data_IF_546909473238
#
_entry.id   IF_546909473238
#
_cell.length_a   1.000
_cell.length_b   1.000
_cell.length_c   1.000
_cell.angle_alpha   90.00
_cell.angle_beta   90.00
_cell.angle_gamma   90.00
#
_symmetry.space_group_name_H-M   'P 1'
#
loop_
_entity.id
_entity.type
_entity.pdbx_description
1 polymer ?
#
# COMPACT_ATOMS: atom_id res chain seq x y z
N UNK A 1 -48.32 -37.66 -53.55
CA UNK A 1 -47.47 -36.22 -52.80
C UNK A 1 -46.37 -36.53 -51.97
N UNK A 2 -45.49 -36.85 -52.62
CA UNK A 2 -43.97 -36.82 -52.31
C UNK A 2 -43.08 -35.32 -51.74
N UNK A 3 -42.58 -35.76 -50.59
CA UNK A 3 -42.24 -34.17 -49.80
C UNK A 3 -40.68 -34.08 -50.92
N UNK A 4 -40.59 -32.86 -51.20
CA UNK A 4 -39.45 -32.10 -51.77
C UNK A 4 -38.36 -32.14 -50.60
N UNK A 5 -37.35 -32.59 -50.80
CA UNK A 5 -35.86 -32.08 -49.52
C UNK A 5 -35.45 -30.72 -50.13
N UNK A 6 -35.78 -30.08 -49.28
CA UNK A 6 -34.33 -28.74 -49.93
C UNK A 6 -33.18 -29.17 -49.13
N UNK A 7 -32.41 -29.80 -50.28
CA UNK A 7 -30.53 -29.43 -50.22
C UNK A 7 -30.26 -28.19 -49.86
N UNK A 8 -29.86 -27.38 -48.55
CA UNK A 8 -28.92 -26.57 -48.11
C UNK A 8 -27.88 -26.53 -48.47
N UNK A 9 -27.57 -26.06 -49.34
CA UNK A 9 -25.82 -25.66 -49.29
C UNK A 9 -25.13 -24.69 -48.91
N UNK A 10 -23.94 -25.79 -48.05
CA UNK A 10 -23.47 -24.90 -46.84
C UNK A 10 -21.92 -24.48 -47.78
N UNK A 11 -22.30 -22.84 -48.04
CA UNK A 11 -21.24 -22.34 -48.32
C UNK A 11 -20.03 -22.52 -47.60
N UNK A 12 -19.06 -22.62 -47.81
CA UNK A 12 -17.70 -23.60 -47.30
C UNK A 12 -17.03 -22.01 -47.67
N UNK A 13 -16.90 -21.32 -46.36
CA UNK A 13 -15.98 -20.21 -46.48
C UNK A 13 -14.47 -20.54 -46.59
N UNK A 14 -14.01 -20.06 -48.26
CA UNK A 14 -12.38 -20.26 -48.15
C UNK A 14 -11.83 -19.60 -47.66
N UNK A 15 -11.26 -19.47 -46.31
CA UNK A 15 -10.10 -18.91 -45.36
C UNK A 15 -8.82 -18.84 -46.11
N UNK A 16 -8.26 -17.95 -47.13
CA UNK A 16 -7.53 -17.92 -47.56
C UNK A 16 -6.38 -16.85 -47.15
N UNK A 17 -5.20 -17.41 -46.22
CA UNK A 17 -4.28 -16.30 -45.43
C UNK A 17 -3.42 -15.37 -46.63
N UNK A 18 -4.12 -14.35 -46.51
CA UNK A 18 -2.89 -13.20 -47.17
C UNK A 18 -2.71 -12.34 -46.26
N UNK A 19 -1.00 -11.79 -46.51
CA UNK A 19 -0.38 -11.06 -45.86
C UNK A 19 -1.07 -9.73 -45.31
N UNK A 20 -0.92 -9.12 -43.74
CA UNK A 20 -1.51 -8.43 -43.60
C UNK A 20 -0.62 -6.97 -44.24
N UNK A 21 -2.07 -5.90 -44.32
CA UNK A 21 -1.81 -4.24 -45.34
C UNK A 21 -0.40 -3.79 -44.13
N UNK A 22 -0.09 -2.78 -44.56
CA UNK A 22 0.94 -2.02 -43.84
C UNK A 22 -0.25 -1.13 -43.03
N UNK A 23 -1.43 -0.71 -42.95
CA UNK A 23 -2.44 -0.06 -41.96
C UNK A 23 -2.48 -1.02 -40.67
N UNK A 24 -2.91 -2.73 -41.64
CA UNK A 24 -3.08 -3.81 -40.40
C UNK A 24 -2.06 -3.87 -39.46
N UNK A 25 -0.57 -3.25 -39.83
CA UNK A 25 0.40 -3.66 -38.73
C UNK A 25 0.80 -2.97 -38.37
N UNK A 26 0.21 -1.74 -38.51
CA UNK A 26 0.03 -0.25 -37.32
C UNK A 26 -0.75 -0.52 -36.32
N UNK A 27 -2.10 -1.04 -36.58
CA UNK A 27 -3.07 -0.78 -36.09
C UNK A 27 -2.70 -1.82 -34.80
N UNK A 28 -2.19 -2.91 -35.33
CA UNK A 28 -1.93 -4.16 -34.34
C UNK A 28 -0.43 -4.10 -33.39
N UNK A 29 0.25 -2.89 -33.82
CA UNK A 29 1.18 -2.51 -33.33
C UNK A 29 0.76 -1.44 -32.10
N UNK A 30 -0.05 -0.50 -32.89
CA UNK A 30 -0.91 0.64 -31.58
C UNK A 30 -1.33 -0.41 -30.41
N UNK A 31 -2.02 -1.30 -30.95
CA UNK A 31 -2.57 -2.37 -29.87
C UNK A 31 -1.42 -3.26 -28.99
N UNK A 32 -0.48 -3.63 -29.74
CA UNK A 32 0.78 -4.08 -28.01
C UNK A 32 1.52 -3.37 -27.73
N UNK A 33 1.36 -2.08 -28.50
CA UNK A 33 2.12 -0.92 -27.57
C UNK A 33 0.75 -0.28 -26.17
N UNK A 34 0.15 -0.07 -26.56
CA UNK A 34 -1.22 0.03 -25.17
C UNK A 34 -0.88 -0.73 -24.31
N UNK A 35 -0.99 -2.50 -24.69
CA UNK A 35 -1.89 -3.39 -23.72
C UNK A 35 -0.39 -3.88 -23.09
N UNK A 36 1.18 -2.99 -23.17
CA UNK A 36 2.41 -3.29 -22.95
C UNK A 36 2.04 -1.72 -21.73
N UNK A 37 1.50 -0.82 -22.37
CA UNK A 37 0.88 0.48 -20.94
C UNK A 37 0.15 -0.33 -20.05
N UNK A 38 -1.10 -1.38 -20.55
CA UNK A 38 -1.51 -1.44 -19.67
C UNK A 38 -0.64 -2.50 -18.28
N UNK A 39 0.31 -3.55 -18.95
CA UNK A 39 1.12 -4.18 -18.02
C UNK A 39 1.91 -3.31 -17.10
N UNK A 40 2.50 -2.26 -17.71
CA UNK A 40 3.07 -1.22 -17.29
C UNK A 40 2.24 -1.01 -15.86
N UNK A 41 1.27 -0.46 -16.11
CA UNK A 41 0.26 0.28 -15.22
C UNK A 41 -0.15 -1.05 -14.03
N UNK A 42 -0.53 -2.16 -14.24
CA UNK A 42 -0.64 -3.51 -13.62
C UNK A 42 0.84 -3.69 -12.68
N UNK A 43 1.84 -3.02 -12.95
CA UNK A 43 3.05 -3.42 -11.88
C UNK A 43 3.20 -2.12 -10.80
N UNK A 44 2.53 -1.31 -11.09
CA UNK A 44 2.29 -0.08 -10.61
C UNK A 44 1.30 0.21 -9.90
N UNK A 45 0.27 -0.27 -9.83
CA UNK A 45 -1.02 -0.82 -9.00
C UNK A 45 -0.75 -0.64 -7.66
N UNK A 46 0.77 -1.47 -7.68
CA UNK A 46 1.08 -1.99 -6.09
C UNK A 46 1.37 -0.50 -5.18
N UNK A 47 0.99 0.95 -5.93
CA UNK A 47 1.26 2.34 -5.11
C UNK A 47 0.23 2.53 -4.66
N UNK A 48 -0.93 2.85 -5.22
CA UNK A 48 -2.12 3.48 -5.05
C UNK A 48 -3.24 2.44 -4.38
N UNK A 49 -4.23 3.24 -3.71
CA UNK A 49 -5.08 2.39 -2.71
C UNK A 49 -6.04 1.63 -3.91
N UNK A 50 -6.42 0.67 -3.75
CA UNK A 50 -7.31 0.09 -4.68
C UNK A 50 -8.68 0.48 -4.72
N UNK A 51 -8.98 1.96 -3.11
CA UNK A 51 -10.12 2.41 -3.45
C UNK A 51 -10.69 3.06 -4.71
N UNK A 52 -9.40 3.64 -5.60
CA UNK A 52 -9.84 4.19 -7.13
C UNK A 52 -11.03 2.96 -7.43
N UNK A 53 -10.47 1.76 -7.54
CA UNK A 53 -11.60 1.07 -8.30
C UNK A 53 -12.80 1.07 -7.91
N UNK A 54 -13.05 1.73 -6.73
CA UNK A 54 -14.61 1.62 -6.11
C UNK A 54 -15.08 3.15 -7.02
N UNK A 55 -14.55 3.86 -8.00
CA UNK A 55 -15.14 4.73 -8.64
C UNK A 55 -15.58 4.48 -9.97
N UNK A 56 -16.85 4.47 -10.41
CA UNK A 56 -17.22 4.22 -12.02
C UNK A 56 -16.40 4.53 -13.35
N UNK A 57 -15.99 5.69 -13.08
CA UNK A 57 -15.13 6.04 -14.10
C UNK A 57 -13.97 5.67 -14.11
N UNK A 58 -13.13 5.05 -13.25
CA UNK A 58 -11.97 3.98 -12.61
C UNK A 58 -12.09 2.57 -13.70
N UNK A 59 -13.07 1.91 -12.87
CA UNK A 59 -14.04 0.48 -13.64
C UNK A 59 -13.96 0.62 -15.19
N UNK A 60 -14.66 1.96 -15.87
CA UNK A 60 -14.88 2.13 -16.97
C UNK A 60 -13.24 1.97 -17.94
N UNK A 61 -12.47 3.10 -17.36
CA UNK A 61 -11.35 3.35 -17.62
C UNK A 61 -10.45 1.54 -17.59
N UNK A 62 -10.42 0.79 -16.86
CA UNK A 62 -9.95 -0.60 -16.57
C UNK A 62 -11.12 -1.47 -17.58
N UNK A 63 -12.03 -1.59 -17.79
CA UNK A 63 -12.63 -2.05 -18.89
C UNK A 63 -12.15 -1.75 -20.07
N UNK A 64 -11.95 -0.51 -20.48
CA UNK A 64 -11.37 -0.13 -21.76
C UNK A 64 -10.10 -0.34 -21.71
N UNK A 65 -8.78 -0.29 -21.10
CA UNK A 65 -7.42 -0.85 -20.42
C UNK A 65 -7.88 -2.54 -20.78
N UNK A 66 -8.73 -3.35 -20.76
CA UNK A 66 -8.53 -4.36 -20.44
C UNK A 66 -9.11 -5.05 -22.20
N UNK A 67 -10.17 -4.06 -22.79
CA UNK A 67 -10.51 -4.90 -24.27
C UNK A 67 -9.46 -4.36 -25.36
N UNK A 68 -8.32 -3.71 -24.96
CA UNK A 68 -7.28 -3.83 -25.57
C UNK A 68 -6.18 -5.16 -25.17
N UNK A 69 -5.87 -5.58 -24.20
CA UNK A 69 -5.64 -6.40 -23.98
C UNK A 69 -6.26 -7.82 -24.71
N UNK A 70 -7.53 -7.85 -24.60
CA UNK A 70 -8.33 -8.61 -25.49
C UNK A 70 -7.96 -8.58 -27.23
N UNK A 71 -7.82 -7.25 -27.57
CA UNK A 71 -7.62 -6.82 -29.10
C UNK A 71 -6.31 -7.89 -29.06
N UNK A 72 -5.10 -7.70 -28.41
CA UNK A 72 -3.58 -8.35 -28.79
C UNK A 72 -3.97 -9.68 -28.20
N UNK A 73 -5.24 -10.48 -28.05
CA UNK A 73 -5.29 -11.85 -28.28
C UNK A 73 -6.02 -12.53 -29.21
N UNK A 74 -6.95 -11.12 -30.01
CA UNK A 74 -7.12 -11.87 -30.97
C UNK A 74 -6.48 -11.79 -32.21
N UNK A 75 -4.97 -10.88 -32.35
CA UNK A 75 -4.11 -10.73 -33.35
C UNK A 75 -3.67 -11.90 -33.16
N UNK A 76 -3.61 -12.58 -31.79
CA UNK A 76 -2.19 -13.25 -31.87
C UNK A 76 -3.19 -15.05 -32.32
N UNK A 77 -4.22 -14.82 -31.71
CA UNK A 77 -5.47 -15.76 -33.00
C UNK A 77 -5.10 -16.02 -34.17
N UNK A 78 -5.09 -14.90 -34.75
CA UNK A 78 -5.19 -14.22 -36.54
C UNK A 78 -3.58 -14.58 -36.80
N UNK A 79 -2.79 -14.15 -36.12
CA UNK A 79 -1.59 -14.57 -36.93
C UNK A 79 -1.64 -16.31 -36.76
N UNK A 80 -1.68 -17.47 -35.43
CA UNK A 80 -1.68 -18.68 -35.33
C UNK A 80 -1.92 -19.43 -36.39
N UNK A 81 -3.89 -18.29 -37.48
CA UNK A 81 -3.48 -19.31 -38.77
C UNK A 81 -3.02 -18.82 -39.78
N UNK A 82 -2.01 -18.06 -39.86
CA UNK A 82 -1.01 -17.63 -40.91
C UNK A 82 -0.21 -18.80 -40.99
N UNK A 83 0.47 -19.33 -42.36
CA UNK A 83 1.03 -20.87 -42.93
C UNK A 83 2.65 -19.94 -42.85
N UNK A 84 3.00 -21.19 -42.65
CA UNK A 84 4.44 -20.20 -42.62
C UNK A 84 5.06 -19.30 -44.04
N UNK A 85 5.47 -18.09 -44.11
CA UNK A 85 5.68 -17.34 -45.26
C UNK A 85 6.46 -15.87 -44.45
N UNK A 86 6.84 -14.95 -44.68
CA UNK A 86 7.91 -14.16 -44.75
C UNK A 86 7.73 -13.72 -43.19
N UNK A 87 8.95 -13.31 -42.82
CA UNK A 87 9.16 -13.10 -41.38
C UNK A 87 7.91 -11.89 -41.10
N UNK A 88 7.32 -12.47 -39.83
CA UNK A 88 6.44 -11.79 -38.86
C UNK A 88 6.81 -10.13 -38.71
N UNK A 89 6.09 -9.17 -39.30
CA UNK A 89 6.62 -7.73 -39.55
C UNK A 89 6.56 -7.20 -38.25
N UNK A 90 5.33 -8.04 -36.94
CA UNK A 90 5.06 -7.51 -35.65
C UNK A 90 6.59 -8.50 -34.67
N UNK A 91 7.23 -8.73 -35.28
CA UNK A 91 8.07 -9.85 -34.39
C UNK A 91 8.99 -9.39 -32.92
N UNK A 92 9.17 -7.86 -33.60
CA UNK A 92 10.04 -6.48 -32.66
C UNK A 92 8.53 -6.44 -31.19
N UNK A 93 8.12 -6.16 -31.48
CA UNK A 93 6.52 -5.43 -30.77
C UNK A 93 6.32 -7.03 -29.95
N UNK A 94 6.38 -8.02 -30.34
CA UNK A 94 5.76 -9.38 -29.71
C UNK A 94 6.86 -9.73 -29.11
N UNK A 95 8.31 -9.20 -28.94
CA UNK A 95 9.31 -9.61 -28.17
C UNK A 95 9.48 -8.75 -27.12
N UNK A 96 9.05 -7.19 -27.42
CA UNK A 96 8.84 -6.34 -26.64
C UNK A 96 7.46 -6.68 -25.45
N UNK A 97 6.74 -7.38 -26.12
CA UNK A 97 5.69 -7.64 -25.07
C UNK A 97 5.81 -9.03 -24.24
N UNK A 98 6.56 -9.94 -24.72
CA UNK A 98 6.88 -11.11 -23.76
C UNK A 98 7.82 -10.74 -22.84
N UNK A 99 8.55 -9.94 -22.63
CA UNK A 99 9.98 -9.33 -22.28
C UNK A 99 8.99 -8.45 -20.78
N UNK A 100 8.58 -8.17 -21.30
CA UNK A 100 7.00 -6.81 -20.26
C UNK A 100 6.49 -8.13 -19.28
N UNK A 101 5.99 -9.06 -19.96
CA UNK A 101 5.21 -10.03 -19.02
C UNK A 101 6.30 -11.08 -18.50
N UNK A 102 7.62 -11.01 -18.65
CA UNK A 102 8.36 -11.51 -17.67
C UNK A 102 8.82 -10.95 -16.77
N UNK A 103 9.03 -9.41 -17.02
CA UNK A 103 9.01 -8.56 -16.08
C UNK A 103 7.69 -8.31 -14.84
N UNK A 104 6.88 -8.76 -15.37
CA UNK A 104 5.66 -9.21 -14.42
C UNK A 104 6.02 -9.74 -13.47
N UNK A 105 6.00 -10.97 -14.19
CA UNK A 105 6.11 -12.33 -13.50
C UNK A 105 7.63 -12.60 -12.07
N UNK A 106 8.54 -11.93 -12.53
CA UNK A 106 9.73 -11.79 -12.00
C UNK A 106 9.12 -10.72 -10.76
N UNK A 107 9.03 -9.63 -11.01
CA UNK A 107 8.39 -8.74 -9.72
C UNK A 107 7.95 -9.44 -8.89
N UNK A 108 6.73 -10.66 -9.26
CA UNK A 108 6.20 -11.35 -8.27
C UNK A 108 6.61 -12.63 -7.50
N UNK A 109 7.56 -12.84 -8.11
CA UNK A 109 8.50 -14.47 -7.91
C UNK A 109 9.45 -13.41 -6.96
N UNK A 110 10.42 -12.58 -7.17
CA UNK A 110 11.35 -12.17 -6.45
C UNK A 110 10.71 -11.89 -4.87
N UNK A 111 9.48 -10.87 -5.07
CA UNK A 111 8.78 -10.10 -4.02
C UNK A 111 8.46 -11.99 -3.37
N UNK A 112 8.05 -13.18 -3.74
CA UNK A 112 7.67 -14.58 -2.99
C UNK A 112 8.80 -15.17 -2.50
N UNK A 113 10.23 -15.11 -3.13
CA UNK A 113 11.79 -15.88 -3.09
C UNK A 113 11.95 -15.76 -1.18
N UNK A 114 11.94 -14.41 -1.47
CA UNK A 114 11.77 -13.26 0.09
C UNK A 114 11.34 -14.28 0.69
N UNK A 115 10.34 -14.41 0.64
CA UNK A 115 9.30 -15.03 1.61
C UNK A 115 9.07 -16.51 2.06
N UNK A 116 9.75 -17.43 1.43
CA UNK A 116 9.88 -18.94 1.39
C UNK A 116 10.29 -19.73 2.72
N UNK A 117 10.38 -18.56 3.69
CA UNK A 117 10.82 -18.90 4.82
C UNK A 117 9.80 -19.55 6.09
N UNK A 118 8.54 -19.65 5.49
CA UNK A 118 7.71 -19.65 6.12
C UNK A 118 6.19 -20.86 5.60
N UNK A 119 6.12 -22.12 6.51
CA UNK A 119 5.35 -23.18 5.98
C UNK A 119 4.12 -22.36 5.50
N UNK A 120 3.58 -21.38 5.84
CA UNK A 120 2.27 -20.85 5.88
C UNK A 120 1.81 -20.02 4.54
N UNK A 121 2.82 -20.15 3.48
CA UNK A 121 2.95 -19.94 2.68
C UNK A 121 3.09 -21.04 1.19
N UNK A 122 3.06 -22.39 1.36
CA UNK A 122 2.76 -23.17 0.95
C UNK A 122 1.25 -23.56 -0.17
N UNK A 123 -0.03 -23.03 0.93
CA UNK A 123 -1.01 -23.34 0.37
C UNK A 123 -1.31 -22.05 -0.69
N UNK A 124 -1.02 -21.07 -0.44
CA UNK A 124 -1.18 -19.58 -0.84
C UNK A 124 -0.29 -19.62 -2.55
N UNK A 125 1.19 -20.59 -2.25
CA UNK A 125 2.00 -21.18 -3.76
C UNK A 125 1.65 -21.78 -4.39
N UNK A 126 1.28 -23.06 -4.19
CA UNK A 126 0.24 -23.77 -4.78
C UNK A 126 -1.06 -23.56 -5.25
N UNK A 127 -1.81 -22.91 -4.61
CA UNK A 127 -3.08 -22.69 -4.90
C UNK A 127 -3.09 -21.11 -5.80
N UNK A 128 -2.54 -20.37 -5.63
CA UNK A 128 -2.75 -19.30 -6.21
C UNK A 128 -1.29 -19.07 -7.60
N UNK A 129 -0.16 -18.99 -6.53
CA UNK A 129 0.89 -18.43 -7.80
C UNK A 129 1.26 -19.46 -8.56
N UNK A 130 1.46 -20.28 -8.00
CA UNK A 130 1.85 -21.51 -8.98
C UNK A 130 1.07 -21.45 -10.43
N UNK A 131 0.20 -21.65 -10.26
CA UNK A 131 -0.91 -21.84 -11.60
C UNK A 131 -1.12 -20.35 -12.38
N UNK A 132 -0.72 -19.23 -11.60
CA UNK A 132 -0.12 -17.91 -11.83
C UNK A 132 0.40 -17.78 -13.21
N UNK A 133 1.74 -18.66 -12.66
CA UNK A 133 2.96 -18.09 -13.37
C UNK A 133 3.17 -19.23 -14.42
N UNK A 134 2.33 -20.16 -13.84
CA UNK A 134 2.16 -21.29 -15.03
C UNK A 134 1.21 -20.47 -16.53
N UNK A 135 0.19 -19.67 -16.05
CA UNK A 135 -0.81 -19.33 -17.32
C UNK A 135 0.05 -18.49 -17.71
N UNK A 136 0.76 -17.26 -16.87
CA UNK A 136 1.49 -16.25 -17.71
C UNK A 136 3.13 -16.31 -18.57
N UNK A 137 3.27 -17.98 -17.75
CA UNK A 137 4.63 -18.21 -18.49
C UNK A 137 3.64 -18.82 -20.29
N UNK A 138 2.67 -19.94 -20.27
CA UNK A 138 1.95 -20.02 -21.14
C UNK A 138 1.99 -18.83 -22.12
N UNK A 139 1.19 -18.00 -21.81
CA UNK A 139 0.69 -16.65 -22.41
C UNK A 139 1.91 -16.13 -23.05
N UNK A 140 2.85 -15.87 -22.31
CA UNK A 140 3.94 -15.31 -22.58
C UNK A 140 4.59 -16.68 -24.17
N UNK A 141 4.44 -17.28 -24.35
CA UNK A 141 4.94 -18.77 -25.12
C UNK A 141 4.05 -18.27 -26.29
N UNK A 142 2.81 -17.92 -26.23
CA UNK A 142 2.15 -17.32 -27.54
C UNK A 142 2.78 -15.83 -28.51
N UNK A 143 3.48 -15.12 -27.42
CA UNK A 143 4.29 -14.09 -27.88
C UNK A 143 5.44 -14.06 -28.68
N UNK A 144 6.40 -15.33 -28.00
CA UNK A 144 7.55 -15.50 -27.86
C UNK A 144 7.65 -16.81 -29.41
N UNK A 145 6.57 -17.97 -29.06
CA UNK A 145 6.54 -18.57 -30.24
C UNK A 145 4.78 -19.16 -30.62
N UNK A 146 4.39 -17.80 -31.71
CA UNK A 146 3.42 -18.07 -31.70
C UNK A 146 3.06 -18.70 -32.89
N UNK A 147 2.01 -19.88 -32.65
CA UNK A 147 1.64 -21.53 -33.34
C UNK A 147 0.74 -21.87 -32.83
N UNK A 148 0.17 -22.81 -33.23
CA UNK A 148 -0.91 -23.49 -32.87
C UNK A 148 -0.63 -24.56 -31.45
N UNK A 149 0.79 -24.96 -31.53
CA UNK A 149 1.42 -25.44 -30.37
C UNK A 149 1.18 -24.58 -28.91
N UNK A 150 1.39 -22.97 -29.21
CA UNK A 150 1.51 -22.31 -28.06
C UNK A 150 0.41 -21.76 -27.54
N UNK A 151 -0.74 -21.84 -28.74
CA UNK A 151 -2.25 -21.43 -28.22
C UNK A 151 -2.56 -23.20 -27.68
N UNK A 152 -2.34 -23.78 -27.72
CA UNK A 152 -3.21 -25.42 -27.21
C UNK A 152 -2.37 -25.69 -25.97
N UNK A 153 -1.14 -25.23 -25.69
CA UNK A 153 -0.62 -24.83 -24.28
C UNK A 153 -1.29 -24.40 -23.44
N UNK A 154 -1.72 -23.24 -23.95
CA UNK A 154 -1.88 -21.92 -23.12
C UNK A 154 -3.67 -22.40 -22.87
N UNK A 155 -4.23 -23.23 -24.10
CA UNK A 155 -5.75 -23.22 -23.70
C UNK A 155 -5.95 -24.06 -22.53
N UNK A 156 -5.07 -25.18 -22.73
CA UNK A 156 -5.01 -26.41 -21.50
C UNK A 156 -4.93 -25.88 -20.13
N UNK A 157 -3.62 -24.88 -19.79
CA UNK A 157 -3.37 -24.52 -18.42
C UNK A 157 -4.62 -23.39 -18.33
N UNK A 158 -4.94 -22.63 -19.62
CA UNK A 158 -6.10 -21.57 -19.13
C UNK A 158 -7.48 -22.67 -18.36
N UNK A 159 -7.83 -23.56 -19.04
CA UNK A 159 -9.00 -24.34 -18.50
C UNK A 159 -8.61 -25.38 -17.41
N UNK A 160 -7.91 -25.95 -17.14
CA UNK A 160 -7.22 -25.92 -15.32
C UNK A 160 -7.45 -25.00 -14.42
N UNK A 161 -7.14 -24.04 -14.54
CA UNK A 161 -6.56 -22.49 -13.91
C UNK A 161 -7.44 -21.71 -14.73
N UNK A 162 -8.46 -21.20 -14.48
CA UNK A 162 -9.13 -20.20 -15.25
C UNK A 162 -9.21 -18.96 -14.11
N UNK A 163 -8.48 -17.41 -14.34
CA UNK A 163 -8.55 -16.50 -13.53
C UNK A 163 -9.52 -16.44 -12.14
N UNK A 164 -10.75 -16.54 -12.97
CA UNK A 164 -11.86 -16.67 -12.13
C UNK A 164 -11.67 -17.59 -10.90
N UNK A 165 -11.39 -18.61 -11.46
CA UNK A 165 -11.34 -19.79 -10.45
C UNK A 165 -10.48 -19.60 -9.04
N UNK A 166 -9.21 -18.96 -9.76
CA UNK A 166 -8.15 -18.74 -8.89
C UNK A 166 -8.03 -16.84 -8.13
N UNK A 167 -9.12 -16.73 -8.55
CA UNK A 167 -9.38 -15.32 -7.34
C UNK A 167 -10.62 -16.04 -6.46
N UNK A 168 -11.56 -16.75 -6.68
CA UNK A 168 -12.56 -17.61 -5.91
C UNK A 168 -11.33 -18.28 -4.87
N UNK A 169 -9.77 -19.02 -5.01
CA UNK A 169 -9.25 -19.78 -4.44
C UNK A 169 -8.71 -19.06 -3.22
N UNK A 170 -8.34 -17.72 -4.11
CA UNK A 170 -7.57 -16.65 -3.24
C UNK A 170 -8.26 -16.12 -2.16
N UNK A 171 -9.91 -15.72 -2.28
CA UNK A 171 -10.62 -15.32 -1.45
C UNK A 171 -11.21 -16.36 -0.05
N UNK A 172 -10.87 -17.44 -0.46
CA UNK A 172 -11.18 -18.80 0.20
C UNK A 172 -9.86 -18.99 1.52
N UNK A 173 -8.72 -18.69 0.47
CA UNK A 173 -7.53 -18.40 1.52
C UNK A 173 -7.33 -17.58 2.48
N UNK A 174 -7.52 -16.28 1.97
CA UNK A 174 -8.41 -14.70 3.20
C UNK A 174 -9.12 -14.97 4.08
N UNK A 175 -10.08 -15.71 3.84
CA UNK A 175 -11.07 -16.11 4.53
C UNK A 175 -10.81 -16.78 5.84
N UNK A 176 -10.32 -17.71 6.39
CA UNK A 176 -9.64 -18.06 6.94
C UNK A 176 -8.39 -17.93 7.67
N UNK A 177 -8.04 -17.40 9.32
CA UNK A 177 -7.14 -16.75 9.46
C UNK A 177 -5.48 -17.87 9.83
N UNK A 178 -5.52 -19.17 9.17
CA UNK A 178 -4.79 -19.92 9.24
C UNK A 178 -4.33 -20.25 7.93
N UNK A 179 -4.85 -19.98 6.80
CA UNK A 179 -4.20 -19.81 5.39
C UNK A 179 -3.96 -18.37 4.90
N UNK A 180 -4.76 -17.32 5.67
CA UNK A 180 -4.51 -16.18 5.46
C UNK A 180 -3.07 -15.40 5.14
N UNK A 181 -2.10 -15.49 4.16
CA UNK A 181 -0.77 -15.02 4.67
C UNK A 181 -0.63 -13.58 5.11
N UNK A 182 -1.57 -12.44 5.01
CA UNK A 182 -1.46 -11.14 5.87
C UNK A 182 -1.65 -11.66 7.25
N UNK A 183 -2.59 -12.25 7.65
CA UNK A 183 -3.04 -12.29 8.98
C UNK A 183 -1.38 -13.14 9.85
N UNK A 184 -1.32 -14.04 9.14
CA UNK A 184 -0.45 -14.99 9.47
C UNK A 184 1.06 -14.07 9.51
N UNK A 185 1.58 -13.54 8.97
CA UNK A 185 2.61 -12.54 8.93
C UNK A 185 2.39 -11.37 9.62
N UNK A 186 1.45 -11.00 9.99
CA UNK A 186 1.46 -9.75 10.87
C UNK A 186 1.12 -10.23 11.88
N UNK A 187 0.37 -11.63 12.66
CA UNK A 187 0.00 -12.27 13.97
C UNK A 187 1.91 -12.77 14.15
N UNK A 188 2.58 -12.68 13.56
CA UNK A 188 4.00 -13.39 13.70
C UNK A 188 4.77 -12.19 14.32
N UNK A 189 4.72 -11.43 13.84
CA UNK A 189 5.16 -10.09 14.53
C UNK A 189 4.61 -9.54 15.78
N UNK A 190 5.94 -9.56 16.80
CA UNK A 190 6.30 -8.95 18.02
C UNK A 190 5.21 -7.75 18.06
N UNK A 191 5.58 -6.63 17.37
CA UNK A 191 4.56 -5.35 16.65
C UNK A 191 4.27 -5.13 15.45
N UNK A 192 2.66 -4.94 14.85
CA UNK A 192 2.68 -5.17 13.89
C UNK A 192 3.44 -3.78 13.52
N UNK A 193 3.31 -4.32 11.59
CA UNK A 193 4.58 -3.14 10.63
C UNK A 193 3.60 -2.63 9.46
N UNK A 194 3.89 -1.42 9.33
CA UNK A 194 3.36 -1.03 7.95
C UNK A 194 3.60 -1.55 6.70
N UNK A 195 5.28 -1.96 7.01
CA UNK A 195 6.37 -2.42 6.15
C UNK A 195 5.51 -4.05 5.28
N UNK A 196 5.50 -4.70 6.23
CA UNK A 196 5.14 -6.05 6.08
C UNK A 196 3.33 -6.55 5.89
N UNK A 197 2.27 -4.99 6.15
CA UNK A 197 1.30 -5.11 6.31
C UNK A 197 0.91 -4.84 4.47
N UNK A 198 1.60 -3.80 4.02
CA UNK A 198 2.21 -3.15 2.49
C UNK A 198 2.78 -4.07 2.05
N UNK A 199 3.78 -4.64 2.07
CA UNK A 199 4.13 -5.78 1.32
C UNK A 199 3.17 -6.96 0.52
N UNK A 200 2.33 -7.63 1.85
CA UNK A 200 1.09 -8.39 1.24
C UNK A 200 0.18 -7.74 0.49
N UNK A 201 -0.15 -6.54 0.56
CA UNK A 201 -1.03 -5.53 0.04
C UNK A 201 -0.75 -5.53 -1.39
N UNK A 202 1.16 -5.06 -1.14
CA UNK A 202 1.24 -5.39 -2.86
C UNK A 202 1.64 -6.40 -3.48
N UNK A 203 1.63 -7.38 -3.26
CA UNK A 203 1.39 -9.00 -3.73
C UNK A 203 0.16 -9.09 -4.24
N UNK A 204 -0.87 -9.07 -3.08
CA UNK A 204 -2.07 -9.54 -4.03
C UNK A 204 -2.71 -8.66 -4.69
N UNK A 205 -2.84 -7.25 -4.51
CA UNK A 205 -2.91 -5.99 -5.92
C UNK A 205 -2.05 -6.33 -7.24
N UNK A 206 -1.07 -7.16 -6.85
CA UNK A 206 -0.24 -7.70 -8.15
C UNK A 206 -0.65 -9.08 -9.22
N UNK A 207 -1.42 -9.93 -8.45
CA UNK A 207 -1.71 -11.32 -8.55
C UNK A 207 -3.23 -11.13 -8.81
N UNK A 208 -3.85 -9.92 -8.54
CA UNK A 208 -5.78 -9.79 -8.89
C UNK A 208 -5.18 -9.02 -10.49
N UNK A 209 -4.21 -8.20 -10.57
CA UNK A 209 -4.10 -7.63 -11.62
C UNK A 209 -3.56 -8.38 -12.88
N UNK A 210 -2.82 -9.50 -12.77
CA UNK A 210 -2.22 -10.91 -13.50
C UNK A 210 -3.95 -11.41 -13.52
N UNK A 211 -4.63 -11.63 -12.76
CA UNK A 211 -5.98 -12.36 -13.01
C UNK A 211 -6.63 -11.67 -14.23
N UNK A 212 -6.73 -10.15 -14.37
CA UNK A 212 -7.17 -9.64 -15.02
C UNK A 212 -7.28 -9.05 -16.27
N UNK A 213 -5.50 -9.49 -16.36
CA UNK A 213 -4.65 -9.97 -17.60
C UNK A 213 -4.85 -10.36 -18.22
N UNK A 214 -4.59 -11.78 -17.91
CA UNK A 214 -4.78 -13.45 -18.09
C UNK A 214 -6.49 -13.56 -18.75
N UNK A 215 -7.26 -13.27 -18.11
CA UNK A 215 -8.71 -13.40 -18.66
C UNK A 215 -8.75 -12.43 -19.88
N UNK A 216 -8.60 -11.07 -19.91
CA UNK A 216 -8.68 -10.53 -20.66
C UNK A 216 -7.87 -11.35 -21.96
N UNK A 217 -6.58 -11.09 -21.93
CA UNK A 217 -5.87 -12.16 -22.95
C UNK A 217 -6.37 -12.99 -23.50
N UNK A 218 -6.97 -14.28 -22.61
CA UNK A 218 -7.82 -15.22 -23.17
C UNK A 218 -8.78 -15.13 -23.86
N UNK A 219 -9.62 -13.92 -23.41
CA UNK A 219 -10.83 -13.97 -24.22
C UNK A 219 -10.74 -13.17 -25.45
N UNK A 220 -10.03 -12.74 -26.14
CA UNK A 220 -9.08 -12.77 -27.40
C UNK A 220 -8.84 -14.16 -27.99
N UNK A 221 -7.98 -14.66 -27.35
CA UNK A 221 -7.84 -15.58 -28.36
C UNK A 221 -7.90 -17.02 -28.30
N UNK A 222 -8.97 -17.01 -27.37
CA UNK A 222 -10.01 -18.43 -27.90
C UNK A 222 -11.25 -17.70 -28.22
N UNK A 223 -11.39 -16.60 -28.36
CA UNK A 223 -12.73 -15.84 -28.75
C UNK A 223 -14.07 -16.37 -28.10
N UNK A 224 -13.68 -16.12 -26.58
CA UNK A 224 -14.85 -15.91 -25.50
C UNK A 224 -15.37 -15.30 -25.36
N UNK A 225 -16.76 -14.58 -25.50
CA UNK A 225 -17.03 -13.36 -24.99
C UNK A 225 -16.90 -13.44 -23.17
N UNK A 226 -16.34 -12.66 -22.97
CA UNK A 226 -15.68 -12.96 -21.58
C UNK A 226 -15.66 -11.22 -21.09
N UNK A 227 -16.40 -10.07 -21.48
CA UNK A 227 -17.11 -8.95 -20.31
C UNK A 227 -17.15 -9.05 -19.36
N UNK A 228 -18.33 -10.18 -19.15
CA UNK A 228 -18.90 -10.48 -17.93
C UNK A 228 -17.92 -10.60 -16.78
N UNK A 229 -17.29 -11.99 -17.49
CA UNK A 229 -16.00 -12.32 -16.61
C UNK A 229 -14.88 -11.54 -16.19
N UNK A 230 -14.25 -10.43 -16.62
CA UNK A 230 -13.89 -9.43 -16.23
C UNK A 230 -14.26 -8.60 -15.46
N UNK A 231 -15.57 -8.07 -15.75
CA UNK A 231 -16.82 -7.66 -14.55
C UNK A 231 -17.24 -7.94 -13.15
N UNK A 232 -16.63 -9.21 -13.56
CA UNK A 232 -16.83 -10.21 -12.18
C UNK A 232 -15.41 -10.14 -11.42
N UNK A 233 -14.54 -10.54 -12.07
CA UNK A 233 -12.70 -10.15 -11.62
C UNK A 233 -12.69 -8.71 -11.12
N UNK A 234 -12.75 -7.66 -11.56
CA UNK A 234 -13.32 -6.10 -11.40
C UNK A 234 -13.91 -6.17 -10.08
N UNK A 235 -15.32 -7.06 -9.85
CA UNK A 235 -15.84 -6.62 -8.64
C UNK A 235 -15.68 -7.89 -7.52
N UNK A 236 -15.19 -8.80 -7.76
CA UNK A 236 -13.94 -9.68 -6.49
C UNK A 236 -13.07 -9.06 -5.80
N UNK A 237 -12.32 -8.35 -7.07
CA UNK A 237 -11.09 -7.80 -6.46
C UNK A 237 -11.54 -6.35 -5.21
N UNK A 238 -12.15 -6.03 -5.82
CA UNK A 238 -12.74 -4.88 -4.96
C UNK A 238 -13.39 -5.25 -3.58
N UNK A 239 -13.82 -6.59 -3.61
CA UNK A 239 -14.24 -7.30 -2.24
C UNK A 239 -13.30 -7.80 -1.35
N UNK A 240 -12.08 -8.35 -2.03
CA UNK A 240 -10.87 -8.33 -1.72
C UNK A 240 -9.97 -7.14 -1.04
N UNK A 241 -9.85 -6.29 -1.38
CA UNK A 241 -9.41 -4.95 -1.31
C UNK A 241 -10.11 -4.57 0.66
N UNK A 242 -11.56 -4.68 -0.20
CA UNK A 242 -12.36 -4.58 1.45
C UNK A 242 -11.94 -5.32 2.09
N UNK A 243 -11.91 -6.03 2.11
CA UNK A 243 -11.72 -6.61 3.25
C UNK A 243 -9.97 -6.65 3.88
N UNK A 244 -8.92 -6.63 2.89
CA UNK A 244 -7.74 -6.29 3.71
C UNK A 244 -7.91 -4.84 3.98
N UNK A 245 -8.63 -3.87 3.67
CA UNK A 245 -8.74 -2.72 4.50
C UNK A 245 -9.25 -2.58 5.84
N UNK A 246 -10.55 -3.90 5.99
CA UNK A 246 -10.44 -4.23 7.20
C UNK A 246 -10.10 -4.88 8.66
N UNK A 247 -8.83 -5.31 7.55
CA UNK A 247 -8.06 -5.78 8.44
C UNK A 247 -6.79 -4.94 8.82
N UNK A 248 -6.50 -4.08 7.80
CA UNK A 248 -5.53 -2.73 8.27
C UNK A 248 -6.18 -1.99 9.53
N UNK A 249 -7.45 -1.62 9.60
CA UNK A 249 -8.39 -1.18 10.49
C UNK A 249 -8.18 -1.84 12.17
N UNK A 250 -8.43 -3.45 11.63
CA UNK A 250 -7.97 -4.09 12.75
C UNK A 250 -6.88 -4.09 13.81
N UNK A 251 -5.61 -4.47 12.63
CA UNK A 251 -4.57 -4.15 13.27
C UNK A 251 -3.70 -2.83 13.95
N UNK A 252 -4.86 -1.57 13.11
CA UNK A 252 -4.16 -0.37 13.71
C UNK A 252 -4.45 -0.39 15.34
N UNK A 253 -5.50 -1.07 15.61
CA UNK A 253 -6.48 -0.85 16.77
C UNK A 253 -5.03 -1.99 17.94
N UNK A 254 -4.34 -2.61 17.44
CA UNK A 254 -3.18 -3.42 18.12
C UNK A 254 -2.92 -2.41 19.03
N UNK A 255 -2.90 -2.35 20.20
CA UNK A 255 -1.95 -1.90 21.22
C UNK A 255 -0.10 -1.83 22.02
N UNK A 256 -0.29 -3.53 21.46
CA UNK A 256 1.02 -4.26 21.83
C UNK A 256 2.43 -3.75 21.28
N UNK A 257 2.46 -2.56 20.23
CA UNK A 257 3.27 -2.09 19.88
C UNK A 257 4.11 -1.35 20.77
N UNK A 258 3.47 -0.83 21.65
CA UNK A 258 3.95 -0.02 22.70
C UNK A 258 4.75 -0.46 23.73
N UNK A 259 4.23 -1.68 24.26
CA UNK A 259 5.55 -2.28 25.20
C UNK A 259 6.62 -2.60 24.53
N UNK A 260 6.55 -3.22 22.97
CA UNK A 260 7.77 -3.16 22.22
C UNK A 260 8.48 -1.80 22.04
N UNK A 261 7.45 -0.98 21.88
CA UNK A 261 8.47 0.43 21.31
C UNK A 261 9.19 0.91 22.79
N UNK A 262 8.89 0.55 24.34
CA UNK A 262 9.47 0.72 25.14
C UNK A 262 11.12 0.20 25.47
N UNK A 263 10.80 -1.19 25.04
CA UNK A 263 12.32 -1.76 24.64
C UNK A 263 12.97 -1.48 23.89
N UNK A 264 12.20 -0.90 22.35
CA UNK A 264 13.46 -0.08 21.59
C UNK A 264 13.65 1.35 21.63
N UNK A 265 13.36 1.70 22.28
CA UNK A 265 13.52 3.49 22.37
C UNK A 265 14.53 2.65 23.72
N UNK A 266 14.46 2.34 24.74
CA UNK A 266 15.79 2.03 25.52
C UNK A 266 16.93 1.62 25.08
N UNK A 267 16.81 0.50 24.22
CA UNK A 267 17.89 -0.06 23.87
C UNK A 267 18.75 1.07 22.71
N UNK A 268 17.71 1.90 21.94
CA UNK A 268 18.18 3.14 20.66
C UNK A 268 18.63 4.10 21.90
N UNK A 269 18.45 4.75 22.54
CA UNK A 269 18.84 5.73 23.36
C UNK A 269 20.53 5.05 24.07
N UNK A 270 20.46 4.34 24.08
CA UNK A 270 21.87 3.49 25.28
C UNK A 270 23.05 3.09 24.10
N UNK A 271 22.70 2.50 22.64
CA UNK A 271 23.52 2.15 21.82
C UNK A 271 24.15 3.93 21.28
N UNK A 272 22.92 4.84 21.28
CA UNK A 272 23.18 6.05 20.18
C UNK A 272 23.63 7.01 21.06
N UNK A 273 23.78 6.64 22.62
CA UNK A 273 24.50 8.12 23.43
C UNK A 273 25.14 9.17 22.81
N UNK A 274 26.42 8.59 21.76
CA UNK A 274 27.06 9.73 21.36
C UNK A 274 25.85 10.63 20.57
N UNK A 275 25.12 10.91 19.53
CA UNK A 275 23.77 11.15 19.04
C UNK A 275 23.65 12.33 19.62
N UNK A 276 24.04 13.66 18.71
CA UNK A 276 22.69 14.97 18.85
C UNK A 276 21.22 14.96 19.27
N UNK A 277 20.72 16.02 20.07
CA UNK A 277 19.49 16.79 20.48
C UNK A 277 18.63 15.93 18.81
N UNK A 278 18.87 16.38 17.75
CA UNK A 278 18.09 16.27 16.71
C UNK A 278 18.68 15.12 15.70
N UNK A 279 19.53 14.50 15.79
CA UNK A 279 19.60 13.08 15.59
C UNK A 279 18.74 12.14 16.37
N UNK A 280 19.12 12.24 17.21
CA UNK A 280 18.25 11.22 18.51
C UNK A 280 16.74 10.80 17.97
N UNK A 281 16.21 12.49 17.88
CA UNK A 281 14.72 12.76 17.54
C UNK A 281 14.62 12.30 16.35
N UNK A 282 15.50 12.39 15.29
CA UNK A 282 15.45 11.66 14.18
C UNK A 282 15.03 10.20 14.18
N UNK A 283 15.68 9.69 14.62
CA UNK A 283 16.19 8.48 14.70
C UNK A 283 14.49 7.47 15.59
N UNK A 284 14.38 8.44 16.88
CA UNK A 284 13.49 8.17 17.33
C UNK A 284 11.76 8.33 16.44
N UNK A 285 11.71 9.29 15.40
CA UNK A 285 10.88 9.26 14.54
C UNK A 285 10.74 8.65 13.48
N UNK A 286 12.04 7.92 12.75
CA UNK A 286 11.83 7.03 11.93
C UNK A 286 11.66 5.50 12.34
N UNK A 287 12.13 5.37 13.88
CA UNK A 287 11.15 4.41 14.32
C UNK A 287 9.59 4.02 14.75
N UNK A 288 9.21 5.29 15.13
CA UNK A 288 7.84 5.23 15.29
C UNK A 288 7.21 5.42 14.03
N UNK A 289 7.64 5.74 12.70
CA UNK A 289 6.87 5.60 11.67
C UNK A 289 6.34 4.02 11.02
N UNK A 290 7.51 3.24 11.60
CA UNK A 290 7.46 1.73 11.19
C UNK A 290 5.86 1.38 11.36
N UNK A 291 5.46 1.28 12.70
CA UNK A 291 4.48 1.01 13.02
C UNK A 291 3.08 0.85 12.95
N UNK A 292 2.82 -0.11 12.39
CA UNK A 292 0.67 0.06 11.89
C UNK A 292 0.08 0.02 12.90
N UNK A 293 -0.35 2.05 13.41
CA UNK A 293 -1.10 2.78 14.34
C UNK A 293 -1.62 3.73 13.45
N UNK A 294 -3.20 3.90 14.70
CA UNK A 294 -3.44 5.02 14.48
C UNK A 294 -2.87 6.68 15.23
N UNK A 295 -2.16 6.04 16.22
CA UNK A 295 -1.94 6.63 17.05
C UNK A 295 -0.72 8.03 16.31
N UNK A 296 -0.75 9.35 16.83
CA UNK A 296 -0.28 10.24 16.27
C UNK A 296 0.76 10.80 17.81
N UNK A 297 2.34 10.51 17.26
CA UNK A 297 3.13 10.87 18.13
C UNK A 297 3.45 12.37 18.41
N UNK A 298 4.42 12.81 19.47
CA UNK A 298 5.26 13.56 19.68
C UNK A 298 6.40 13.01 20.36
N UNK A 299 7.58 13.55 19.93
CA UNK A 299 9.14 13.31 20.20
C UNK A 299 9.41 14.55 21.04
N UNK A 300 10.18 14.45 21.95
CA UNK A 300 10.80 15.61 22.50
C UNK A 300 12.47 15.16 23.09
N UNK A 301 13.25 16.03 22.78
CA UNK A 301 15.10 15.53 23.18
C UNK A 301 15.30 16.54 23.66
N UNK A 302 15.84 16.98 25.12
CA UNK A 302 16.46 18.31 25.64
C UNK A 302 17.41 17.60 26.43
N UNK A 303 18.08 18.67 27.26
CA UNK A 303 18.68 18.77 28.21
C UNK A 303 17.69 18.35 29.86
N UNK A 304 18.58 17.72 30.82
CA UNK A 304 17.54 17.67 31.77
C UNK A 304 17.65 19.32 32.51
N UNK A 305 16.63 18.91 33.37
CA UNK A 305 16.25 20.29 34.92
C UNK A 305 16.01 20.11 35.59
N UNK A 306 16.26 20.87 36.85
CA UNK A 306 16.13 20.27 38.21
C UNK A 306 15.35 21.43 38.72
N UNK A 307 15.17 22.99 37.94
CA UNK A 307 14.28 23.55 38.22
C UNK A 307 13.30 24.16 37.36
N UNK A 308 12.28 24.79 38.16
CA UNK A 308 10.76 24.79 38.00
C UNK A 308 10.48 26.16 37.09
N UNK A 309 11.78 26.90 36.75
CA UNK A 309 12.37 28.15 36.20
C UNK A 309 12.68 27.69 34.35
N UNK A 310 12.95 26.41 34.30
CA UNK A 310 13.68 25.74 32.76
C UNK A 310 12.73 24.99 32.41
N UNK A 311 11.54 24.45 33.33
CA UNK A 311 10.58 23.51 32.81
C UNK A 311 9.38 23.45 34.02
N UNK A 312 8.06 23.83 33.04
CA UNK A 312 7.27 23.13 34.31
C UNK A 312 6.37 22.16 33.00
N UNK A 313 5.62 20.97 33.61
CA UNK A 313 4.57 20.08 32.89
C UNK A 313 3.31 19.84 33.78
N UNK A 314 2.50 19.56 33.20
CA UNK A 314 1.49 19.21 33.60
C UNK A 314 0.77 18.11 32.52
N UNK A 315 0.60 16.99 33.15
CA UNK A 315 0.18 15.96 32.38
C UNK A 315 -1.36 15.13 33.04
N UNK A 316 -2.02 15.40 31.66
CA UNK A 316 -4.02 14.77 32.22
C UNK A 316 -3.64 13.16 31.35
N UNK A 317 -2.86 12.98 30.38
CA UNK A 317 -2.69 11.74 29.76
C UNK A 317 -1.89 10.74 30.77
N UNK A 318 -2.83 9.31 30.26
CA UNK A 318 -2.28 8.10 31.21
C UNK A 318 -0.70 7.63 31.31
N UNK A 319 -0.42 6.75 31.90
CA UNK A 319 0.69 6.21 31.91
C UNK A 319 1.05 5.32 30.87
N UNK A 320 0.53 5.22 29.82
CA UNK A 320 0.08 4.34 28.84
C UNK A 320 0.21 5.41 27.66
N UNK A 321 0.48 6.76 27.82
CA UNK A 321 0.57 7.49 26.85
C UNK A 321 2.36 8.24 26.82
N UNK A 322 2.88 8.27 27.09
CA UNK A 322 4.03 8.76 27.88
C UNK A 322 5.00 7.23 27.95
N UNK A 323 6.37 7.80 27.44
CA UNK A 323 7.46 7.34 27.37
C UNK A 323 8.64 7.90 27.70
N UNK A 324 9.02 7.92 29.45
CA UNK A 324 10.25 9.36 29.62
C UNK A 324 11.55 8.21 29.81
N UNK A 325 12.84 8.39 29.15
CA UNK A 325 13.73 8.43 29.12
C UNK A 325 14.88 9.01 29.63
N UNK A 326 15.03 9.38 30.73
CA UNK A 326 15.79 10.24 31.48
C UNK A 326 17.57 9.75 31.27
N UNK A 327 18.69 10.99 31.37
CA UNK A 327 19.68 10.65 31.89
C UNK A 327 21.05 10.11 31.20
N UNK A 328 20.01 9.59 29.22
CA UNK A 328 21.82 9.39 28.91
C UNK A 328 21.92 9.65 27.71
N UNK A 329 22.87 9.35 27.53
CA UNK A 329 24.09 10.05 26.37
C UNK A 329 24.71 11.56 27.15
N UNK A 330 25.84 12.24 25.81
CA UNK A 330 26.54 13.17 26.01
C UNK A 330 25.44 14.69 27.42
N UNK A 331 25.67 14.89 27.93
CA UNK A 331 25.18 16.11 28.86
C UNK A 331 23.93 15.53 29.28
N UNK A 332 23.13 15.01 30.08
CA UNK A 332 22.62 13.99 30.29
C UNK A 332 20.63 14.43 29.65
N UNK A 333 20.96 13.98 28.69
CA UNK A 333 19.76 13.94 27.85
C UNK A 333 18.24 13.30 27.80
N UNK A 334 17.81 14.30 28.46
CA UNK A 334 16.17 13.33 28.79
C UNK A 334 15.29 13.25 27.09
N UNK A 335 14.57 12.21 27.41
CA UNK A 335 13.76 12.03 26.10
C UNK A 335 12.30 11.34 26.78
N UNK A 336 11.32 12.41 25.84
CA UNK A 336 10.00 11.49 25.92
C UNK A 336 9.28 11.42 24.54
N UNK A 337 8.31 10.51 24.67
CA UNK A 337 7.55 9.85 23.44
C UNK A 337 5.91 10.20 23.99
N UNK A 338 5.28 10.57 23.28
CA UNK A 338 4.06 11.09 23.65
C UNK A 338 2.94 10.80 22.71
N UNK A 339 2.03 9.72 23.09
CA UNK A 339 1.15 9.34 21.67
C UNK A 339 -0.05 9.90 22.11
N UNK A 340 -0.47 10.44 21.19
CA UNK A 340 -2.24 10.83 21.47
C UNK A 340 -3.15 10.13 20.73
N UNK A 341 -4.02 9.35 21.41
CA UNK A 341 -5.16 8.36 20.57
C UNK A 341 -6.25 8.91 19.81
N UNK A 342 -6.33 10.17 20.30
CA UNK A 342 -7.56 10.92 19.61
C UNK A 342 -6.98 11.69 17.95
N UNK A 343 -6.11 12.21 18.23
CA UNK A 343 -5.43 13.14 16.82
C UNK A 343 -5.79 13.14 15.77
N UNK A 344 -5.63 11.90 15.21
CA UNK A 344 -5.95 11.28 13.80
C UNK A 344 -7.40 10.97 13.47
N UNK A 345 -8.20 10.80 14.88
CA UNK A 345 -9.54 10.48 14.32
C UNK A 345 -10.50 11.71 14.83
N UNK A 346 -9.75 12.79 14.94
CA UNK A 346 -10.63 13.84 16.05
C UNK A 346 -10.97 14.33 14.48
N UNK A 347 -11.92 15.69 14.47
CA UNK A 347 -12.29 16.80 13.58
C UNK A 347 -10.86 17.71 13.75
N UNK A 348 -10.31 18.22 12.54
CA UNK A 348 -9.78 19.49 12.74
C UNK A 348 -10.13 20.38 13.64
N UNK A 349 -11.23 20.83 12.84
CA UNK A 349 -11.34 21.70 13.79
C UNK A 349 -11.44 22.14 15.70
N UNK A 350 -11.55 20.75 15.92
CA UNK A 350 -11.04 20.87 17.52
C UNK A 350 -9.49 20.70 17.84
N UNK A 351 -8.81 20.76 16.67
CA UNK A 351 -7.45 20.55 16.60
C UNK A 351 -6.95 21.77 16.30
N UNK A 352 -7.74 22.94 15.57
CA UNK A 352 -7.33 24.18 14.82
C UNK A 352 -7.89 25.02 16.72
N UNK A 353 -8.73 24.97 17.19
CA UNK A 353 -9.21 25.07 18.19
C UNK A 353 -8.59 25.23 19.27
N UNK A 354 -7.95 24.08 20.17
CA UNK A 354 -6.75 23.77 20.18
C UNK A 354 -5.44 24.54 20.48
N UNK A 355 -5.16 24.57 19.08
CA UNK A 355 -3.91 25.88 18.62
C UNK A 355 -4.06 27.20 18.68
N UNK A 356 -5.61 27.67 18.48
CA UNK A 356 -5.91 29.62 18.86
C UNK A 356 -5.79 29.26 20.15
N UNK A 357 -6.50 28.41 21.04
CA UNK A 357 -5.89 28.19 22.93
C UNK A 357 -4.71 28.17 23.18
N UNK A 358 -4.02 27.69 22.58
CA UNK A 358 -2.61 27.60 23.08
C UNK A 358 -1.91 29.18 22.54
N UNK A 359 -2.36 29.66 21.59
CA UNK A 359 -1.60 30.88 21.02
C UNK A 359 -2.61 32.50 21.67
N UNK A 360 -3.58 32.08 22.61
CA UNK A 360 -4.20 33.05 23.24
C UNK A 360 -3.50 33.36 24.70
N UNK A 361 -2.79 32.04 25.08
CA UNK A 361 -1.48 32.48 25.94
C UNK A 361 -0.48 33.45 25.54
N UNK A 362 0.12 33.58 24.46
CA UNK A 362 1.31 34.56 24.16
C UNK A 362 0.68 35.63 24.20
N UNK A 363 0.74 36.53 24.98
CA UNK A 363 0.43 37.44 25.73
C UNK A 363 1.41 38.20 27.22
N UNK A 364 1.71 39.52 27.31
CA UNK A 364 2.53 39.73 28.56
C UNK A 364 1.41 39.44 29.32
N UNK A 365 0.40 39.79 29.78
CA UNK A 365 -0.73 39.30 31.31
C UNK A 365 0.10 37.99 31.92
N UNK A 366 0.51 36.96 30.67
CA UNK A 366 0.89 35.76 31.48
C UNK A 366 2.39 35.81 31.58
N UNK A 367 2.86 36.67 31.92
CA UNK A 367 4.38 36.42 32.09
C UNK A 367 4.43 36.64 33.82
N UNK A 368 5.68 35.38 33.86
CA UNK A 368 5.87 34.58 35.73
C UNK A 368 4.65 34.42 36.26
N UNK A 369 3.50 34.17 35.18
CA UNK A 369 2.13 33.25 35.97
C UNK A 369 1.79 32.47 34.95
N UNK A 370 2.62 32.33 33.80
CA UNK A 370 1.74 31.19 32.92
C UNK A 370 1.36 29.77 33.60
N UNK A 371 2.62 28.93 34.62
CA UNK A 371 1.83 27.79 35.27
C UNK A 371 0.66 27.78 35.74
N UNK A 372 -0.13 29.03 36.69
CA UNK A 372 -1.42 29.37 37.10
C UNK A 372 -2.52 29.53 36.18
N UNK A 373 -1.83 30.05 35.52
CA UNK A 373 -2.90 30.71 34.48
C UNK A 373 -3.27 29.48 33.05
N UNK A 374 -2.18 28.36 33.67
CA UNK A 374 -2.55 27.23 32.76
C UNK A 374 -3.49 26.07 33.28
N UNK A 375 -3.36 26.20 34.79
CA UNK A 375 -4.05 25.67 35.81
C UNK A 375 -6.03 25.92 35.65
N UNK A 376 -5.80 27.47 35.54
CA UNK A 376 -7.46 28.33 36.08
C UNK A 376 -7.77 28.10 34.83
N UNK A 377 -7.52 28.05 33.68
CA UNK A 377 -7.32 28.37 32.18
C UNK A 377 -7.24 27.00 31.62
N UNK A 378 -7.65 25.97 31.90
CA UNK A 378 -7.04 24.45 31.22
C UNK A 378 -7.34 24.45 29.51
N UNK A 379 -5.94 23.62 28.73
CA UNK A 379 -6.39 23.71 27.51
C UNK A 379 -7.40 22.44 27.16
N UNK A 380 -8.62 22.31 26.40
CA UNK A 380 -9.05 22.10 26.61
C UNK A 380 -8.71 20.26 25.80
N UNK A 381 -9.03 18.86 26.34
CA UNK A 381 -8.33 18.01 25.51
C UNK A 381 -6.40 17.89 25.61
N UNK A 382 -6.24 18.80 26.21
CA UNK A 382 -4.76 18.49 26.34
C UNK A 382 -4.42 17.22 27.28
N UNK A 383 -3.33 16.32 26.50
CA UNK A 383 -2.87 15.48 27.11
C UNK A 383 -1.96 15.34 28.35
N UNK A 384 -0.74 16.80 27.66
CA UNK A 384 -0.04 17.30 28.31
C UNK A 384 0.30 18.51 28.10
N UNK A 385 0.61 19.66 28.81
CA UNK A 385 1.08 20.94 28.73
C UNK A 385 2.48 20.99 29.54
N UNK A 386 3.49 21.70 28.39
CA UNK A 386 4.79 21.73 29.26
C UNK A 386 5.32 23.59 28.65
N UNK A 387 5.74 24.05 29.31
CA UNK A 387 6.63 24.72 29.30
C UNK A 387 8.13 24.60 29.47
N UNK A 388 8.82 25.10 28.09
CA UNK A 388 9.75 24.99 27.94
C UNK A 388 10.79 25.96 28.10
N UNK A 389 11.96 26.22 29.05
CA UNK A 389 12.87 27.19 29.00
C UNK A 389 14.69 26.83 29.14
N UNK A 390 15.38 27.13 28.02
CA UNK A 390 16.61 26.74 28.39
C UNK A 390 17.02 26.13 28.07
N UNK A 391 16.54 24.46 27.71
CA UNK A 391 16.57 23.17 27.45
C UNK A 391 17.50 22.58 26.00
N UNK A 392 17.43 23.48 25.27
CA UNK A 392 17.46 23.54 23.83
C UNK A 392 16.95 22.23 23.16
N UNK A 393 15.35 22.24 23.50
CA UNK A 393 14.65 21.29 23.26
C UNK A 393 14.58 20.83 21.66
N UNK A 394 14.97 19.74 21.06
CA UNK A 394 14.08 19.45 19.58
C UNK A 394 12.97 18.61 19.85
N UNK A 395 11.79 18.87 19.08
CA UNK A 395 10.38 18.59 19.06
C UNK A 395 10.32 17.93 17.64
N UNK A 396 10.00 16.63 17.28
CA UNK A 396 9.68 16.06 16.00
C UNK A 396 8.50 15.48 16.59
N UNK A 397 7.55 15.23 15.39
CA UNK A 397 6.15 14.14 15.45
C UNK A 397 6.42 13.24 14.78
N UNK A 398 5.26 11.87 14.60
CA UNK A 398 5.35 10.53 13.97
C UNK A 398 3.70 10.30 13.59
N UNK A 399 3.69 9.97 12.45
CA UNK A 399 1.90 9.52 12.01
C UNK A 399 1.34 10.45 12.31
N UNK A 400 1.69 11.53 11.58
CA UNK A 400 0.22 12.88 11.68
C UNK A 400 0.28 13.34 10.03
N UNK A 401 -0.30 11.97 9.40
CA UNK A 401 -0.99 12.51 7.81
C UNK A 401 -1.88 13.79 7.50
N UNK A 402 -2.57 14.08 8.90
CA UNK A 402 -3.59 15.49 8.52
C UNK A 402 -2.63 16.84 8.43
N UNK A 403 -1.64 16.81 9.18
CA UNK A 403 -1.42 18.20 10.16
C UNK A 403 0.56 18.22 9.65
N UNK A 404 1.24 19.16 9.61
CA UNK A 404 2.39 19.35 9.99
C UNK A 404 3.36 19.74 11.19
N UNK A 405 2.35 19.73 11.91
CA UNK A 405 3.14 19.96 13.41
C UNK A 405 2.78 18.95 14.48
N UNK A 406 2.51 17.92 14.14
CA UNK A 406 2.26 16.90 15.05
C UNK A 406 0.98 17.01 15.46
N UNK A 407 0.34 15.87 16.85
CA UNK A 407 -0.94 16.00 17.25
C UNK A 407 -1.39 16.91 18.51
N UNK A 408 -0.66 18.16 18.15
CA UNK A 408 -0.94 19.02 19.20
C UNK A 408 -0.77 20.35 18.74
N UNK A 409 0.17 21.47 19.36
CA UNK A 409 0.64 22.30 18.91
C UNK A 409 1.60 23.01 19.89
N UNK A 410 2.69 23.80 19.88
CA UNK A 410 3.82 24.76 20.24
C UNK A 410 3.74 25.97 19.70
N UNK A 411 4.23 27.29 20.57
CA UNK A 411 4.32 28.21 20.53
C UNK A 411 6.33 28.46 19.99
N UNK A 412 6.09 29.31 19.21
CA UNK A 412 7.62 30.03 19.42
C UNK A 412 7.63 30.33 20.47
N UNK A 413 9.26 30.25 20.74
CA UNK A 413 9.40 31.38 22.14
C UNK A 413 8.87 32.33 22.76
N UNK A 414 8.28 32.78 23.47
CA UNK A 414 7.66 34.27 24.12
C UNK A 414 7.92 34.02 25.72
N UNK A 415 8.38 35.50 25.75
CA UNK A 415 8.26 35.88 27.25
C UNK A 415 7.18 35.42 28.02
N UNK A 416 7.32 34.20 28.71
CA UNK A 416 6.22 33.79 29.29
C UNK A 416 6.83 33.69 31.08
N UNK A 417 7.76 34.95 31.22
CA UNK A 417 8.62 35.19 32.85
C UNK A 417 9.21 33.65 32.78
N UNK A 418 10.51 33.93 33.83
CA UNK A 418 11.61 32.93 34.28
C UNK A 418 12.90 33.46 33.36
N UNK A 419 14.29 33.15 33.60
CA UNK A 419 15.22 33.78 33.09
C UNK A 419 15.59 33.93 31.60
N UNK A 420 14.45 33.46 31.10
CA UNK A 420 14.74 32.90 29.41
C UNK A 420 13.27 32.95 28.64
N UNK A 421 13.52 33.32 27.07
CA UNK A 421 11.88 33.07 26.25
C UNK A 421 11.61 31.35 26.68
N UNK A 422 10.51 31.30 26.60
CA UNK A 422 10.23 29.92 26.95
C UNK A 422 8.87 29.50 25.64
N UNK A 423 8.93 27.93 25.21
CA UNK A 423 7.50 27.74 24.74
C UNK A 423 6.53 27.18 25.48
N UNK A 424 5.86 27.37 24.91
CA UNK A 424 4.54 26.52 25.21
C UNK A 424 4.24 25.32 24.32
N UNK A 425 4.47 24.07 24.78
CA UNK A 425 4.12 22.93 23.97
C UNK A 425 2.94 21.96 24.48
N UNK A 426 2.24 21.28 23.56
CA UNK A 426 0.77 20.87 24.06
C UNK A 426 0.31 19.43 23.39
N UNK A 427 -0.04 18.37 23.74
CA UNK A 427 -0.18 17.34 22.87
C UNK A 427 -1.64 17.20 23.37
N UNK A 428 -2.64 16.48 22.33
CA UNK A 428 -3.96 16.56 22.38
C UNK A 428 -4.19 14.98 22.50
N UNK A 429 -5.25 14.60 23.58
CA UNK A 429 -4.99 13.55 24.01
C UNK A 429 -5.36 11.51 23.10
#
# INVERSE_FOLDING_TARGET
MAPHTVQIEVLQVDVRPRPMTLEEVKEAADYLDKSIDVAKSLIDIGKASLEFLKDEKVKKLWNDRLSVVAGVGDIIKGLTLIIPGPENPMVGQLKDMADRIEELGDKVSNNFDEMKALITEVNFFVNILSPTFVLTRYMRDCFKNVGPEAKENFTKAYKKHPPIKLVYNLMSCLEQKSTNPIRMAMDAEKAKTKATFKKWEDIISRIMGQFMFLEAFASGLLGTKSKATCEILLTRSTEVFDQMNKWKEEYKKDQGYWEHLKVVLKDYVEKNSRLGLAERAEGIKAELEKYLTSDAFYISVHFAWDHVNWGWMNTVAGEDQFIHINGYGYHNLNTFVYRSKLANSVEIEKLEAMKLKVWSFKTDAYRDKMPQALLDDPIPNAGFTILYGKLREEIRWANCPRREYGPGWWTETFNFGGPDPRRLFVGYL
#
